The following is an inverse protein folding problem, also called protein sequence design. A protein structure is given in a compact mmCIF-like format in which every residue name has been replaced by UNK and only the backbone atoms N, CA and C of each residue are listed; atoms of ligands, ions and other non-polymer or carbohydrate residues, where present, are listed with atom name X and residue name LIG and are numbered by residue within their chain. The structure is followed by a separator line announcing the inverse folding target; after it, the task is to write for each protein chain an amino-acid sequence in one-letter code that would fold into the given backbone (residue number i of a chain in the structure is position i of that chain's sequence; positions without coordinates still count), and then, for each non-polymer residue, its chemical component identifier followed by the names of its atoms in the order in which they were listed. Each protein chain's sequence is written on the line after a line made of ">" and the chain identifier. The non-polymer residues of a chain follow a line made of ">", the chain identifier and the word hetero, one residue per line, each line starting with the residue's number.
data_IF_247287779314
#
_entry.id   IF_247287779314
#
_cell.length_a   1.000
_cell.length_b   1.000
_cell.length_c   1.000
_cell.angle_alpha   90.00
_cell.angle_beta   90.00
_cell.angle_gamma   90.00
#
_symmetry.space_group_name_H-M   'P 1'
#
loop_
_entity.id
_entity.type
_entity.pdbx_description
1 polymer ?
#
# COMPACT_ATOMS: atom_id res chain seq x y z
N UNK A 1 28.33 7.04 -10.84
CA UNK A 1 28.20 7.36 -9.20
C UNK A 1 26.73 8.15 -9.29
N UNK A 2 26.02 8.86 -10.09
CA UNK A 2 24.60 9.10 -10.20
C UNK A 2 24.08 8.06 -10.90
N UNK A 3 24.92 6.58 -11.48
CA UNK A 3 24.11 5.90 -12.84
C UNK A 3 23.43 4.83 -11.66
N UNK A 4 24.47 4.88 -9.88
CA UNK A 4 23.87 3.49 -9.35
C UNK A 4 22.86 3.46 -8.18
N UNK A 5 22.14 4.52 -8.64
CA UNK A 5 20.47 5.48 -7.65
C UNK A 5 19.85 5.10 -8.83
N UNK A 6 19.67 5.81 -9.92
CA UNK A 6 18.79 5.65 -11.38
C UNK A 6 18.85 4.37 -11.21
N UNK A 7 19.14 3.56 -11.58
CA UNK A 7 19.67 1.88 -11.73
C UNK A 7 18.92 1.44 -10.37
N UNK A 8 19.07 1.63 -9.25
CA UNK A 8 18.45 1.33 -8.50
C UNK A 8 16.85 1.12 -8.39
N UNK A 9 16.57 2.60 -9.00
CA UNK A 9 15.07 2.94 -8.87
C UNK A 9 14.75 2.18 -9.95
N UNK A 10 15.21 1.97 -10.99
CA UNK A 10 14.43 1.65 -12.32
C UNK A 10 14.47 -0.05 -12.40
N UNK A 11 15.28 -0.49 -11.38
CA UNK A 11 15.30 -1.78 -11.17
C UNK A 11 14.98 -2.65 -9.74
N UNK A 12 14.65 -1.57 -8.83
CA UNK A 12 14.02 -2.09 -7.84
C UNK A 12 12.74 -0.85 -7.60
N UNK A 13 12.77 -0.47 -7.30
CA UNK A 13 11.79 0.77 -6.74
C UNK A 13 10.67 0.77 -7.58
N UNK A 14 10.70 1.33 -8.87
CA UNK A 14 9.49 1.34 -10.01
C UNK A 14 8.99 -0.21 -10.16
N UNK A 15 9.91 -1.29 -10.70
CA UNK A 15 8.97 -2.29 -10.75
C UNK A 15 8.60 -3.38 -9.60
N UNK A 16 9.16 -3.25 -8.28
CA UNK A 16 8.16 -3.61 -7.53
C UNK A 16 7.35 -2.85 -6.85
N UNK A 17 7.33 -1.61 -6.94
CA UNK A 17 5.93 -0.71 -6.42
C UNK A 17 4.63 -1.04 -7.41
N UNK A 18 5.32 -0.95 -9.26
CA UNK A 18 4.05 -1.43 -10.10
C UNK A 18 3.81 -2.78 -9.66
N UNK A 19 4.00 -3.78 -9.55
CA UNK A 19 4.10 -5.27 -9.45
C UNK A 19 2.85 -5.17 -8.00
N UNK A 20 3.57 -4.96 -7.01
CA UNK A 20 2.50 -4.87 -6.00
C UNK A 20 0.85 -4.23 -6.20
N UNK A 21 1.38 -2.72 -6.66
CA UNK A 21 0.07 -1.52 -7.43
C UNK A 21 -0.93 -2.61 -8.10
N UNK A 22 -0.08 -2.98 -9.48
CA UNK A 22 -1.36 -4.09 -10.12
C UNK A 22 -1.89 -5.24 -9.67
N UNK A 23 -0.67 -5.65 -8.98
CA UNK A 23 -1.52 -6.85 -7.78
C UNK A 23 -2.84 -6.63 -7.14
N UNK A 24 -2.56 -5.69 -6.32
CA UNK A 24 -3.82 -4.95 -5.52
C UNK A 24 -5.00 -4.81 -6.31
N UNK A 25 -4.92 -4.31 -7.62
CA UNK A 25 -6.13 -4.41 -8.59
C UNK A 25 -6.53 -5.52 -9.00
N UNK A 26 -5.18 -6.45 -9.22
CA UNK A 26 -5.95 -7.70 -10.14
C UNK A 26 -6.45 -9.21 -9.62
N UNK A 27 -5.76 -9.20 -8.55
CA UNK A 27 -5.31 -10.69 -7.63
C UNK A 27 -6.73 -10.34 -6.99
N UNK A 28 -7.58 -11.76 -7.12
CA UNK A 28 -9.10 -12.16 -7.03
C UNK A 28 -8.98 -13.19 -5.82
N UNK A 29 -7.79 -13.59 -5.16
CA UNK A 29 -7.06 -14.46 -4.13
C UNK A 29 -7.24 -13.64 -3.05
N UNK A 30 -6.93 -14.44 -1.77
CA UNK A 30 -6.71 -14.09 -0.38
C UNK A 30 -5.99 -14.97 0.02
N UNK A 31 -5.68 -16.14 -0.48
CA UNK A 31 -4.98 -17.38 0.37
C UNK A 31 -3.40 -16.95 0.03
N UNK A 32 -3.32 -16.68 -1.11
CA UNK A 32 -1.86 -16.50 -1.63
C UNK A 32 -0.90 -15.55 -0.36
N UNK A 33 0.64 -15.76 -0.74
CA UNK A 33 1.48 -15.15 -0.34
C UNK A 33 1.79 -14.00 -1.40
N UNK A 34 1.41 -14.18 -2.72
CA UNK A 34 1.97 -13.24 -3.60
C UNK A 34 1.64 -11.62 -3.23
N UNK A 35 0.39 -11.09 -2.84
CA UNK A 35 0.00 -10.27 -2.90
C UNK A 35 1.00 -9.13 -1.53
N UNK A 36 1.22 -9.90 -0.20
CA UNK A 36 1.72 -9.78 0.75
C UNK A 36 3.21 -9.85 0.29
N UNK A 37 4.14 -10.42 -0.30
CA UNK A 37 5.09 -10.88 -0.64
C UNK A 37 5.54 -9.56 -1.67
N UNK A 38 4.58 -9.24 -2.66
CA UNK A 38 4.47 -7.94 -3.47
C UNK A 38 4.62 -6.33 -2.96
N UNK A 39 3.94 -6.44 -1.23
CA UNK A 39 3.82 -5.42 -0.39
C UNK A 39 4.90 -5.32 0.18
N UNK A 40 5.75 -6.09 0.68
CA UNK A 40 6.85 -5.97 1.59
C UNK A 40 8.49 -6.17 0.06
N UNK A 41 8.43 -6.53 -0.84
CA UNK A 41 9.44 -6.11 -1.81
C UNK A 41 9.00 -4.80 -1.90
N UNK A 42 7.83 -4.63 -2.39
CA UNK A 42 8.01 -2.74 -2.69
C UNK A 42 8.22 -1.62 -0.99
N UNK A 43 7.69 -2.33 -0.28
CA UNK A 43 8.13 -1.41 0.84
C UNK A 43 9.71 -1.72 1.61
N UNK A 44 10.57 -2.76 0.72
CA UNK A 44 12.11 -2.62 1.20
C UNK A 44 12.60 -2.06 0.07
N UNK A 45 12.26 -2.00 -0.90
CA UNK A 45 12.70 -1.27 -2.14
C UNK A 45 12.68 0.15 -2.06
N UNK A 46 11.48 0.49 -1.60
CA UNK A 46 11.08 2.34 -1.40
C UNK A 46 12.18 2.66 0.01
N UNK A 47 12.01 1.39 0.85
CA UNK A 47 12.73 2.15 2.59
C UNK A 47 14.34 1.94 2.28
N UNK A 48 15.01 1.23 1.47
CA UNK A 48 16.01 1.35 0.83
C UNK A 48 16.93 2.29 -0.02
N UNK A 49 15.66 2.94 -0.94
CA UNK A 49 16.33 3.65 -1.90
C UNK A 49 16.91 4.18 -0.95
N UNK A 50 16.56 5.39 -0.09
CA UNK A 50 17.30 6.30 0.74
C UNK A 50 19.16 6.27 0.93
N UNK A 51 19.29 4.63 1.30
CA UNK A 51 20.29 4.18 1.94
C UNK A 51 21.12 4.59 0.39
N UNK A 52 20.84 3.96 -0.78
CA UNK A 52 21.29 3.79 -2.10
C UNK A 52 21.84 6.12 -2.48
N UNK A 53 20.89 7.01 -1.55
CA UNK A 53 21.55 8.14 -1.83
C UNK A 53 22.09 8.93 -0.91
N UNK A 54 22.90 7.87 -0.15
CA UNK A 54 23.69 8.51 1.25
C UNK A 54 25.02 9.06 1.00
N UNK A 55 25.46 8.14 -0.78
CA UNK A 55 26.74 8.83 -0.96
C UNK A 55 26.70 9.93 -1.53
N UNK A 56 25.43 10.59 -1.99
CA UNK A 56 25.04 12.03 -2.76
C UNK A 56 25.16 13.08 -1.72
N UNK A 57 24.48 13.05 -0.42
CA UNK A 57 23.60 13.69 0.56
C UNK A 57 24.76 13.65 1.96
N UNK A 58 25.22 12.08 2.36
CA UNK A 58 25.31 12.10 3.40
C UNK A 58 24.93 11.73 4.37
N UNK A 59 24.95 11.78 5.46
CA UNK A 59 24.58 11.33 6.90
C UNK A 59 23.06 12.34 7.52
N UNK A 60 22.98 13.63 6.78
CA UNK A 60 22.37 14.70 6.80
C UNK A 60 21.14 13.84 6.45
N UNK A 61 20.75 12.89 5.29
CA UNK A 61 19.87 12.61 4.15
C UNK A 61 19.23 11.52 5.32
N UNK A 62 19.01 12.18 6.72
CA UNK A 62 18.42 10.55 7.67
C UNK A 62 17.13 10.21 7.25
N UNK A 63 16.71 8.92 8.25
CA UNK A 63 15.51 8.15 8.14
C UNK A 63 14.52 9.52 8.79
N UNK A 64 15.10 10.15 9.56
CA UNK A 64 13.92 11.16 10.42
C UNK A 64 13.98 12.30 9.32
N UNK A 65 15.34 13.15 8.81
CA UNK A 65 14.80 13.95 7.59
C UNK A 65 13.91 13.42 6.68
N UNK A 66 14.31 12.34 5.87
CA UNK A 66 12.63 11.78 4.76
C UNK A 66 11.52 11.74 5.55
N UNK A 67 11.68 11.23 6.84
CA UNK A 67 9.69 11.14 7.46
C UNK A 67 9.22 12.08 7.06
N UNK A 68 10.42 13.90 7.80
CA UNK A 68 10.22 14.69 7.94
C UNK A 68 9.53 15.38 6.56
N UNK A 69 9.75 15.07 5.19
CA UNK A 69 9.21 15.04 4.05
C UNK A 69 8.29 14.71 3.50
N UNK A 70 8.31 13.47 3.89
CA UNK A 70 6.78 12.07 3.39
C UNK A 70 7.01 11.69 4.95
N UNK A 71 5.42 11.98 5.36
CA UNK A 71 5.31 11.22 7.39
C UNK A 71 5.35 9.64 7.03
N UNK A 72 4.36 9.31 5.75
CA UNK A 72 4.53 7.57 5.26
C UNK A 72 5.68 7.18 5.15
N UNK A 73 6.97 7.31 5.04
CA UNK A 73 8.37 6.85 4.85
C UNK A 73 8.64 6.03 6.48
N UNK A 74 8.17 6.44 7.40
CA UNK A 74 8.26 5.93 8.56
C UNK A 74 7.58 4.79 8.40
N UNK A 75 5.95 4.54 8.72
CA UNK A 75 5.44 3.28 8.78
C UNK A 75 5.89 2.39 7.27
N UNK A 76 6.34 2.23 6.47
CA UNK A 76 6.74 1.49 5.11
C UNK A 76 8.26 1.35 5.94
N UNK A 77 8.82 1.81 6.21
CA UNK A 77 10.12 1.47 6.88
C UNK A 77 9.84 0.52 8.22
N UNK A 78 9.36 0.73 9.18
CA UNK A 78 8.50 -0.09 9.58
C UNK A 78 8.18 -1.27 9.23
N UNK A 79 7.17 -1.57 8.59
CA UNK A 79 6.40 -2.23 8.10
C UNK A 79 7.57 -3.47 7.07
N UNK A 80 8.47 -2.71 6.66
CA UNK A 80 9.79 -3.59 5.89
C UNK A 80 10.49 -4.55 7.09
N UNK A 81 11.06 -3.47 7.90
CA UNK A 81 12.07 -4.12 9.02
C UNK A 81 10.87 -5.16 10.88
N UNK A 82 10.18 -5.08 10.21
CA UNK A 82 8.95 -6.20 10.71
C UNK A 82 9.13 -7.82 10.30
N UNK A 83 9.89 -7.94 8.87
CA UNK A 83 9.53 -8.81 8.57
C UNK A 83 10.75 -9.56 8.37
N UNK A 84 12.22 -8.70 9.34
CA UNK A 84 13.20 -9.45 9.75
C UNK A 84 13.42 -9.36 10.58
N UNK A 85 12.52 -9.30 11.64
CA UNK A 85 12.74 -8.93 13.54
C UNK A 85 11.03 -9.34 13.43
N UNK A 86 11.12 -10.71 14.47
CA UNK A 86 9.92 -11.03 15.03
C UNK A 86 9.59 -9.76 15.87
N UNK A 87 9.83 -8.48 16.62
CA UNK A 87 9.78 -7.82 17.24
C UNK A 87 10.41 -6.16 16.72
N UNK A 88 9.91 -4.99 16.68
CA UNK A 88 10.54 -4.34 16.08
C UNK A 88 10.82 -3.45 17.84
N UNK A 89 12.06 -3.42 18.41
CA UNK A 89 12.49 -2.92 19.60
C UNK A 89 12.64 -1.52 19.77
N UNK A 90 12.89 -0.59 18.57
CA UNK A 90 12.61 0.63 18.59
C UNK A 90 11.85 1.40 19.58
N UNK A 91 11.84 2.69 20.01
CA UNK A 91 11.24 3.38 20.70
C UNK A 91 10.00 4.11 20.20
N UNK A 92 10.40 4.40 18.72
CA UNK A 92 9.19 5.10 17.72
C UNK A 92 8.97 4.19 17.04
N UNK A 93 8.59 3.48 17.02
CA UNK A 93 7.90 2.31 15.89
C UNK A 93 6.61 2.64 15.96
N UNK A 94 5.69 2.33 14.61
CA UNK A 94 4.39 2.70 14.59
C UNK A 94 3.32 1.58 14.53
N UNK A 95 4.29 -0.07 14.13
CA UNK A 95 3.88 -1.04 14.37
C UNK A 95 4.14 -2.23 15.31
N UNK A 96 3.65 -2.93 16.34
CA UNK A 96 4.41 -3.63 17.12
C UNK A 96 5.33 -5.23 16.60
N UNK A 97 4.80 -5.14 15.04
CA UNK A 97 5.76 -6.31 14.51
C UNK A 97 5.02 -6.97 13.46
N UNK A 98 5.86 -8.25 12.88
CA UNK A 98 5.25 -8.70 11.94
C UNK A 98 3.54 -9.22 11.76
N UNK A 99 3.09 -9.48 12.83
CA UNK A 99 1.50 -9.81 13.80
C UNK A 99 0.56 -8.53 13.44
N UNK A 100 1.13 -7.33 13.41
CA UNK A 100 0.59 -6.40 12.83
C UNK A 100 -0.06 -6.12 11.08
N UNK A 101 1.20 -6.87 10.57
CA UNK A 101 0.30 -6.83 9.33
C UNK A 101 -0.68 -8.40 8.94
N UNK A 102 -1.53 -7.44 8.56
CA UNK A 102 -2.44 -8.69 8.25
C UNK A 102 -2.62 -8.74 6.95
N UNK A 103 -3.64 -10.23 6.35
CA UNK A 103 -4.17 -10.06 4.88
C UNK A 103 -5.69 -9.44 5.50
N UNK A 104 -6.19 -8.90 4.41
CA UNK A 104 -7.33 -8.34 4.89
C UNK A 104 -8.24 -8.47 3.17
N UNK A 105 -9.51 -8.36 3.52
CA UNK A 105 -10.11 -7.80 2.09
C UNK A 105 -10.95 -6.84 2.46
N UNK A 106 -10.96 -5.87 1.46
CA UNK A 106 -11.97 -4.78 1.74
C UNK A 106 -13.12 -4.68 0.92
N UNK A 107 -14.29 -4.53 1.64
CA UNK A 107 -15.87 -4.77 0.40
C UNK A 107 -16.36 -3.22 0.70
N UNK A 108 -16.24 -2.75 -0.42
CA UNK A 108 -16.74 -1.10 -0.90
C UNK A 108 -18.43 -1.30 -0.83
N UNK A 109 -19.22 -1.29 -0.47
CA UNK A 109 -20.28 -0.91 -0.68
C UNK A 109 -20.72 0.14 -1.55
N UNK A 110 -22.19 0.18 -2.41
CA UNK A 110 -21.89 1.94 -3.18
C UNK A 110 -23.57 1.25 -3.35
N UNK A 111 -24.24 2.67 -2.90
CA UNK A 111 -25.60 2.69 -3.45
C UNK A 111 -25.81 3.53 -4.79
N UNK A 112 -26.50 3.14 -5.91
CA UNK A 112 -27.32 4.45 -6.85
C UNK A 112 -28.50 4.44 -7.31
N UNK A 113 -28.90 4.11 -8.24
CA UNK A 113 -30.28 4.52 -8.61
C UNK A 113 -30.74 3.33 -8.86
N UNK A 114 -29.50 2.19 -9.78
CA UNK A 114 -30.26 0.86 -9.77
C UNK A 114 -29.91 0.07 -8.29
N UNK A 115 -29.67 0.36 -7.17
CA UNK A 115 -29.76 -0.16 -6.06
C UNK A 115 -28.22 -0.39 -5.80
N UNK A 116 -28.09 -1.66 -4.44
CA UNK A 116 -26.76 -2.06 -4.31
C UNK A 116 -25.80 -2.63 -4.82
N UNK A 117 -24.79 -2.35 -4.96
CA UNK A 117 -23.49 -3.40 -5.61
C UNK A 117 -22.23 -3.01 -4.72
N UNK A 118 -21.30 -3.90 -4.87
CA UNK A 118 -19.87 -4.20 -4.10
C UNK A 118 -18.60 -4.33 -4.80
N UNK A 119 -17.60 -3.69 -4.48
CA UNK A 119 -16.69 -4.07 -4.99
C UNK A 119 -15.43 -4.62 -3.89
N UNK A 120 -15.27 -5.65 -3.94
CA UNK A 120 -14.13 -7.00 -3.39
C UNK A 120 -12.42 -6.19 -3.76
N UNK A 121 -11.97 -5.99 -2.80
CA UNK A 121 -10.25 -5.46 -3.04
C UNK A 121 -9.43 -6.60 -1.85
N UNK A 122 -8.76 -7.66 -2.45
CA UNK A 122 -7.72 -7.87 -1.75
C UNK A 122 -6.91 -6.85 -1.03
N UNK A 123 -6.52 -7.02 0.08
CA UNK A 123 -5.61 -6.03 0.73
C UNK A 123 -4.28 -6.59 1.54
N UNK A 124 -3.46 -5.57 2.03
CA UNK A 124 -2.34 -5.96 2.98
C UNK A 124 -2.82 -4.79 3.92
N UNK A 125 -3.51 -5.19 5.15
CA UNK A 125 -3.78 -4.36 6.61
C UNK A 125 -2.57 -4.44 7.26
N UNK A 126 -2.56 -2.98 7.32
CA UNK A 126 -1.74 -2.49 8.98
C UNK A 126 -2.39 -2.35 10.10
N UNK A 127 -2.43 -2.82 11.06
CA UNK A 127 -2.68 -2.51 12.42
C UNK A 127 -1.52 -1.85 13.34
N UNK A 128 -1.94 -0.14 13.16
CA UNK A 128 -0.84 0.46 13.94
C UNK A 128 -1.06 0.39 15.50
N UNK A 129 0.30 1.11 16.25
CA UNK A 129 0.36 0.78 17.70
C UNK A 129 -1.31 1.88 18.42
N UNK A 130 -1.48 2.71 17.10
CA UNK A 130 -2.54 3.55 17.60
C UNK A 130 -3.60 4.30 16.26
N UNK A 131 -4.62 4.19 16.63
CA UNK A 131 -5.38 4.55 15.15
C UNK A 131 -6.12 3.44 15.19
N UNK A 132 -7.01 3.15 13.63
CA UNK A 132 -7.40 2.08 13.31
C UNK A 132 -7.12 1.11 12.30
N UNK A 133 -6.80 0.25 11.55
CA UNK A 133 -6.30 -0.38 10.67
C UNK A 133 -6.62 0.36 9.76
N UNK A 134 -5.70 0.21 8.22
CA UNK A 134 -5.84 1.18 7.09
C UNK A 134 -5.04 0.07 5.83
N UNK A 135 -5.00 0.57 4.74
CA UNK A 135 -4.64 -0.23 3.82
C UNK A 135 -3.09 0.24 3.29
N UNK A 136 -2.37 -0.36 3.53
CA UNK A 136 -0.38 -0.50 3.19
C UNK A 136 -0.45 -0.08 1.77
N UNK A 137 -1.12 -0.54 0.92
CA UNK A 137 -0.97 0.37 -1.00
C UNK A 137 -1.09 2.07 -0.50
N UNK A 138 -1.73 2.40 0.28
CA UNK A 138 -1.95 4.28 0.31
C UNK A 138 -0.36 4.93 0.98
N UNK A 139 0.22 4.23 2.08
CA UNK A 139 1.63 4.90 2.69
C UNK A 139 2.59 4.74 1.66
N UNK A 140 2.74 2.81 0.56
CA UNK A 140 3.33 2.78 0.15
C UNK A 140 3.31 3.83 -1.59
N UNK A 141 2.30 4.13 -1.83
CA UNK A 141 1.94 5.02 -2.92
C UNK A 141 2.46 6.10 -1.97
N UNK A 142 2.62 6.65 -1.58
CA UNK A 142 2.77 8.17 -1.07
C UNK A 142 4.49 8.41 -0.93
N UNK A 143 5.08 7.45 -0.63
CA UNK A 143 6.39 7.36 -0.54
C UNK A 143 6.95 7.25 -2.11
N UNK A 144 5.87 6.42 -2.98
CA UNK A 144 6.40 5.86 -4.57
C UNK A 144 6.48 7.10 -5.02
N UNK A 145 5.54 7.61 -4.59
CA UNK A 145 4.80 8.85 -5.49
C UNK A 145 6.28 10.08 -5.04
N UNK A 146 6.39 10.06 -3.86
CA UNK A 146 7.62 11.16 -3.15
C UNK A 146 8.97 10.42 -3.79
N UNK A 147 9.19 9.81 -3.93
CA UNK A 147 11.05 9.36 -4.55
C UNK A 147 10.74 9.85 -6.01
N UNK A 148 9.76 9.91 -6.98
CA UNK A 148 9.64 9.35 -8.25
C UNK A 148 9.99 11.57 -8.44
N UNK A 149 8.84 12.12 -7.54
CA UNK A 149 9.17 13.19 -7.35
C UNK A 149 10.22 13.97 -7.40
N UNK A 150 11.14 13.80 -5.97
CA UNK A 150 12.08 13.94 -5.55
C UNK A 150 13.67 13.66 -6.73
N UNK A 151 13.38 12.52 -7.33
CA UNK A 151 14.26 12.23 -8.17
C UNK A 151 14.20 13.21 -9.27
N UNK A 152 12.56 13.36 -10.11
CA UNK A 152 12.45 14.52 -11.27
C UNK A 152 13.09 15.72 -10.71
N UNK A 153 12.40 16.19 -9.12
CA UNK A 153 13.49 17.74 -9.08
C UNK A 153 15.07 17.84 -8.73
N UNK A 154 15.29 16.99 -9.28
CA UNK A 154 17.17 17.04 -9.04
C UNK A 154 17.71 16.75 -10.45
N UNK A 155 16.37 16.46 -11.29
CA UNK A 155 17.05 16.10 -12.68
C UNK A 155 17.11 14.52 -13.36
N UNK A 156 16.98 13.60 -12.15
CA UNK A 156 17.36 12.46 -12.56
C UNK A 156 16.74 11.83 -13.16
N UNK A 157 15.29 12.18 -13.36
CA UNK A 157 14.41 11.74 -14.11
C UNK A 157 14.12 12.96 -15.14
N UNK A 158 13.54 12.34 -16.46
CA UNK A 158 12.80 13.41 -17.30
C UNK A 158 11.19 13.68 -17.37
N UNK A 159 10.53 12.86 -16.31
CA UNK A 159 9.26 12.44 -16.11
C UNK A 159 8.98 11.82 -15.08
N UNK A 160 7.65 12.17 -14.91
CA UNK A 160 7.14 11.76 -13.56
C UNK A 160 5.75 11.10 -13.76
N UNK A 161 5.55 9.98 -13.82
CA UNK A 161 4.31 9.01 -12.93
C UNK A 161 3.79 8.91 -11.97
N UNK A 162 2.86 9.87 -11.70
CA UNK A 162 2.21 9.76 -10.51
C UNK A 162 0.91 8.27 -10.23
N UNK A 163 0.81 7.89 -8.97
CA UNK A 163 -0.38 7.11 -8.89
C UNK A 163 -1.23 7.42 -7.79
N UNK A 164 -2.62 7.36 -7.98
CA UNK A 164 -3.31 7.64 -6.90
C UNK A 164 -3.81 6.54 -6.12
N UNK A 165 -3.39 6.25 -4.91
CA UNK A 165 -4.57 5.83 -4.35
C UNK A 165 -5.95 5.76 -4.03
N UNK A 166 -6.73 4.96 -4.94
CA UNK A 166 -8.03 4.71 -5.52
C UNK A 166 -8.89 3.95 -4.75
N UNK A 167 -8.14 3.69 -3.24
CA UNK A 167 -9.55 2.88 -2.12
C UNK A 167 -10.31 3.73 -1.18
N UNK A 168 -10.20 5.02 -1.21
CA UNK A 168 -11.25 6.24 -1.13
C UNK A 168 -11.65 6.88 -2.40
N UNK A 169 -12.08 6.48 -3.69
CA UNK A 169 -12.93 6.95 -4.91
C UNK A 169 -13.69 6.17 -5.05
N UNK A 170 -15.05 6.87 -4.99
CA UNK A 170 -16.12 5.98 -5.74
C UNK A 170 -16.02 5.61 -7.06
N UNK A 171 -16.46 4.34 -7.11
CA UNK A 171 -16.08 3.34 -8.31
C UNK A 171 -17.56 3.09 -8.69
N UNK A 172 -17.49 3.57 -10.34
CA UNK A 172 -18.67 3.67 -11.16
C UNK A 172 -18.99 2.41 -11.19
N UNK A 173 -20.70 1.79 -11.55
CA UNK A 173 -21.30 0.53 -11.34
C UNK A 173 -20.14 0.02 -13.21
N UNK A 174 -20.58 0.90 -13.91
CA UNK A 174 -19.98 0.29 -15.34
C UNK A 174 -18.35 0.00 -15.65
N UNK A 175 -17.41 0.76 -14.50
CA UNK A 175 -16.21 0.11 -13.91
C UNK A 175 -15.95 -0.46 -13.46
N UNK A 176 -16.80 -1.35 -12.57
CA UNK A 176 -16.86 -2.15 -11.57
C UNK A 176 -16.12 -3.52 -12.73
N UNK A 177 -15.05 -4.27 -12.68
CA UNK A 177 -14.75 -5.07 -13.46
C UNK A 177 -15.51 -6.22 -13.23
N UNK A 178 -16.46 -7.00 -14.38
CA UNK A 178 -17.61 -8.31 -14.15
C UNK A 178 -16.53 -9.32 -13.43
N UNK A 179 -15.35 -9.25 -13.26
CA UNK A 179 -14.49 -10.59 -12.19
C UNK A 179 -14.83 -9.83 -11.20
N UNK A 180 -15.22 -8.79 -10.28
CA UNK A 180 -15.46 -8.46 -8.92
C UNK A 180 -16.81 -8.28 -8.70
N UNK A 181 -18.20 -8.34 -10.03
CA UNK A 181 -19.06 -8.38 -9.94
C UNK A 181 -19.29 -9.30 -9.85
N UNK A 182 -20.49 -10.11 -9.28
CA UNK A 182 -20.93 -11.38 -8.92
C UNK A 182 -20.00 -12.10 -8.56
N UNK A 183 -18.65 -11.72 -7.57
CA UNK A 183 -18.73 -13.16 -6.47
C UNK A 183 -19.39 -13.29 -6.09
N UNK A 184 -20.39 -14.65 -6.47
CA UNK A 184 -21.43 -15.26 -5.22
C UNK A 184 -20.88 -15.20 -4.17
N UNK A 185 -21.53 -14.84 -2.96
CA UNK A 185 -21.03 -15.15 -1.61
C UNK A 185 -20.96 -16.09 -1.02
N UNK A 186 -20.09 -17.14 -1.54
CA UNK A 186 -18.79 -18.06 -1.51
C UNK A 186 -18.01 -17.02 -1.67
N UNK A 187 -17.80 -16.36 -0.22
CA UNK A 187 -16.00 -15.78 0.50
C UNK A 187 -14.84 -17.16 -0.49
N UNK A 188 -13.72 -16.44 -0.76
CA UNK A 188 -12.94 -17.27 -1.16
C UNK A 188 -12.72 -18.62 -0.37
N UNK A 189 -12.72 -19.49 -0.70
CA UNK A 189 -12.71 -20.97 -0.30
C UNK A 189 -11.49 -20.88 0.86
N UNK A 190 -11.61 -20.49 2.43
CA UNK A 190 -10.31 -20.19 3.30
C UNK A 190 -9.92 -20.83 3.56
N UNK A 191 -9.05 -21.57 4.31
CA UNK A 191 -8.39 -22.61 4.84
C UNK A 191 -9.01 -22.61 6.49
N UNK A 192 -9.00 -21.67 7.24
CA UNK A 192 -9.40 -20.93 8.65
C UNK A 192 -10.24 -19.30 8.41
N UNK A 193 -11.38 -19.34 8.74
CA UNK A 193 -12.16 -17.59 8.77
C UNK A 193 -11.57 -17.11 10.08
N UNK A 194 -10.45 -17.70 10.69
CA UNK A 194 -9.76 -17.19 12.11
C UNK A 194 -9.10 -15.56 11.68
N UNK A 195 -8.98 -16.44 10.80
CA UNK A 195 -6.91 -15.50 9.82
C UNK A 195 -7.45 -14.16 9.09
N UNK A 196 -8.58 -13.76 8.20
CA UNK A 196 -9.15 -12.65 8.07
C UNK A 196 -10.07 -11.80 8.45
N UNK A 197 -8.88 -10.06 8.18
CA UNK A 197 -9.96 -8.98 8.67
C UNK A 197 -10.83 -8.38 7.02
N UNK A 198 -12.15 -8.51 7.67
CA UNK A 198 -13.05 -7.79 6.52
C UNK A 198 -13.25 -6.69 6.65
N UNK A 199 -12.94 -5.48 6.16
CA UNK A 199 -13.46 -4.24 6.71
C UNK A 199 -14.26 -3.66 5.50
N UNK A 200 -15.80 -3.56 5.73
CA UNK A 200 -16.93 -3.13 5.28
C UNK A 200 -16.25 -1.60 5.04
N UNK A 201 -16.87 -1.16 3.89
CA UNK A 201 -17.01 0.38 4.20
C UNK A 201 -18.13 0.45 3.05
N UNK A 202 -19.30 1.87 3.22
CA UNK A 202 -20.01 1.97 2.58
C UNK A 202 -20.10 3.36 1.91
N UNK A 203 -19.68 3.57 0.39
CA UNK A 203 -20.40 4.84 0.18
C UNK A 203 -21.47 5.08 -0.02
N UNK A 204 -22.45 6.23 0.69
CA UNK A 204 -23.49 6.93 -0.11
C UNK A 204 -23.78 8.01 -0.93
N UNK A 205 -23.85 7.73 -2.67
CA UNK A 205 -24.07 8.66 -3.23
C UNK A 205 -24.78 9.99 -3.54
N UNK A 206 -25.61 9.57 -2.28
CA UNK A 206 -26.59 10.87 -2.42
C UNK A 206 -26.09 11.89 -1.47
N UNK A 207 -25.38 11.28 -0.39
CA UNK A 207 -24.48 12.01 0.60
C UNK A 207 -23.08 12.76 0.19
N UNK A 208 -22.89 12.11 -0.58
CA UNK A 208 -21.21 12.11 -1.32
C UNK A 208 -20.15 11.84 -0.02
N UNK A 209 -20.57 10.76 0.56
CA UNK A 209 -19.65 10.36 1.81
C UNK A 209 -19.82 9.21 1.93
N UNK A 210 -18.33 8.38 2.86
CA UNK A 210 -17.98 7.35 3.20
C UNK A 210 -18.76 7.24 5.05
N UNK A 211 -19.48 6.24 5.05
CA UNK A 211 -19.88 5.42 6.35
C UNK A 211 -19.15 4.48 6.37
N UNK A 212 -17.88 4.43 7.65
CA UNK A 212 -17.48 3.63 7.95
C UNK A 212 -18.41 2.52 9.17
N UNK A 213 -18.70 1.63 9.00
CA UNK A 213 -19.78 0.80 9.64
C UNK A 213 -18.57 -0.44 10.80
#
# INVERSE_FOLDING_TARGET
>A
MFSDHIDYYYQAVKPNFEEYFELSKTINEVGGNQLPDAAMKSAGSLFHFRDHLLSLYGDSFSRKYVASLCSDFDIVGDVYNSTKHKEISRKERLIQGSTSILKGFFVSRFKDEMGIYQVHRPAVLIKPLKGKEFDFLKPVTNVYNFWTKFMYDKGLLEKVDYYTFEGDSPVSRQSVPKSLDGMKTEMPRYKKAEDLLLIIRTYDYINNKFIYE
#
